data_IF_592368281471
#
_entry.id   IF_592368281471
#
_cell.length_a   1.000
_cell.length_b   1.000
_cell.length_c   1.000
_cell.angle_alpha   90.00
_cell.angle_beta   90.00
_cell.angle_gamma   90.00
#
_symmetry.space_group_name_H-M   'P 1'
#
loop_
_entity.id
_entity.type
_entity.pdbx_description
1 polymer ?
#
# COMPACT_ATOMS: atom_id res chain seq x y z
N UNK A 1 -2.93 -22.24 -12.11
CA UNK A 1 -2.62 -20.92 -11.68
C UNK A 1 -1.19 -20.43 -11.84
N UNK A 2 -1.46 -19.06 -12.94
CA UNK A 2 -0.50 -18.65 -13.46
C UNK A 2 0.68 -18.16 -12.30
N UNK A 3 1.87 -18.59 -12.02
CA UNK A 3 3.11 -18.17 -11.13
C UNK A 3 2.79 -16.25 -10.58
N UNK A 4 2.10 -15.75 -11.82
CA UNK A 4 1.61 -13.93 -11.17
C UNK A 4 0.46 -14.11 -10.96
N UNK A 5 -0.64 -14.95 -10.60
CA UNK A 5 -1.43 -15.27 -10.05
C UNK A 5 -1.63 -15.69 -8.55
N UNK A 6 -0.23 -16.38 -8.06
CA UNK A 6 0.14 -16.73 -6.62
C UNK A 6 0.75 -15.11 -6.13
N UNK A 7 1.79 -14.24 -6.78
CA UNK A 7 2.32 -13.72 -6.01
C UNK A 7 1.26 -12.23 -5.88
N UNK A 8 0.60 -12.10 -7.03
CA UNK A 8 -0.88 -11.47 -6.58
C UNK A 8 -1.46 -11.29 -5.01
N UNK A 9 -2.17 -12.68 -4.68
CA UNK A 9 -2.78 -13.44 -4.03
C UNK A 9 -2.20 -13.68 -2.67
N UNK A 10 -0.53 -13.22 -2.64
CA UNK A 10 -0.08 -13.31 -1.80
C UNK A 10 0.40 -11.88 -0.91
N UNK A 11 0.46 -10.64 -1.86
CA UNK A 11 0.65 -9.96 -1.46
C UNK A 11 -0.15 -8.76 -1.15
N UNK A 12 -1.62 -9.16 -1.46
CA UNK A 12 -3.16 -8.85 -0.89
C UNK A 12 -3.03 -9.67 0.04
N UNK A 13 -2.90 -10.54 0.67
CA UNK A 13 -2.78 -11.47 1.86
C UNK A 13 -1.99 -9.84 2.66
N UNK A 14 -0.77 -10.45 2.27
CA UNK A 14 0.02 -9.52 3.24
C UNK A 14 0.13 -7.84 3.53
N UNK A 15 -0.62 -7.57 2.46
CA UNK A 15 -1.68 -6.05 2.86
C UNK A 15 -2.76 -6.04 4.00
N UNK A 16 -3.82 -7.15 3.59
CA UNK A 16 -4.35 -7.09 4.37
C UNK A 16 -3.99 -7.21 6.06
N UNK A 17 -2.83 -7.89 6.24
CA UNK A 17 -2.25 -8.33 7.44
C UNK A 17 -1.58 -7.12 7.94
N UNK A 18 -1.16 -6.09 7.65
CA UNK A 18 -0.33 -4.51 7.70
C UNK A 18 -1.96 -4.01 8.11
N UNK A 19 -2.81 -3.89 7.45
CA UNK A 19 -4.04 -3.20 7.50
C UNK A 19 -4.99 -3.76 8.99
N UNK A 20 -4.64 -5.21 9.08
CA UNK A 20 -4.78 -5.63 10.30
C UNK A 20 -4.70 -5.12 11.21
N UNK A 21 -3.09 -5.37 11.64
CA UNK A 21 -2.14 -4.46 12.55
C UNK A 21 -2.23 -3.04 12.36
N UNK A 22 -2.74 -2.44 11.81
CA UNK A 22 -3.30 -1.05 12.01
C UNK A 22 -4.50 -0.69 12.39
N UNK A 23 -5.82 -1.14 12.10
CA UNK A 23 -6.97 -1.10 12.49
C UNK A 23 -6.58 -1.79 14.30
N UNK A 24 -5.60 -2.47 14.85
CA UNK A 24 -5.77 -2.75 16.05
C UNK A 24 -4.61 -1.56 16.76
N UNK A 25 -3.83 -0.92 16.35
CA UNK A 25 -3.22 0.03 16.56
C UNK A 25 -3.69 1.10 16.73
N UNK A 26 -4.33 1.79 15.66
CA UNK A 26 -5.03 3.25 15.42
C UNK A 26 -5.34 4.41 16.68
N UNK A 27 -6.30 3.94 17.61
CA UNK A 27 -6.37 4.31 18.68
C UNK A 27 -5.68 4.07 19.85
N UNK A 28 -4.90 3.52 19.56
CA UNK A 28 -3.98 2.75 20.96
C UNK A 28 -2.95 3.93 21.45
N UNK A 29 -3.21 4.89 22.69
CA UNK A 29 -2.72 6.04 22.99
C UNK A 29 -0.91 5.94 23.11
N UNK A 30 -0.65 4.88 23.06
CA UNK A 30 0.88 4.14 23.42
C UNK A 30 1.57 3.87 21.99
N UNK A 31 1.23 3.99 21.35
CA UNK A 31 1.63 3.53 20.11
C UNK A 31 1.78 4.91 19.39
N UNK A 32 2.92 5.26 18.90
CA UNK A 32 3.44 6.49 18.32
C UNK A 32 2.85 6.61 16.78
N UNK A 33 2.93 7.58 16.24
CA UNK A 33 2.24 7.98 14.55
C UNK A 33 3.36 7.31 13.86
N UNK A 34 4.51 7.00 13.84
CA UNK A 34 5.87 6.19 12.88
C UNK A 34 4.95 5.24 12.91
N UNK A 35 4.45 4.26 14.14
CA UNK A 35 3.69 2.39 13.63
C UNK A 35 3.06 2.87 12.83
N UNK A 36 2.02 3.45 13.42
CA UNK A 36 0.53 3.67 12.60
C UNK A 36 1.19 3.58 10.86
N UNK A 37 1.97 4.73 10.23
CA UNK A 37 2.55 5.31 9.20
C UNK A 37 3.00 4.43 8.75
N UNK A 38 3.85 3.86 9.47
CA UNK A 38 4.20 2.24 8.92
C UNK A 38 3.44 1.14 8.33
N UNK A 39 2.88 0.61 9.52
CA UNK A 39 1.64 -0.40 8.58
C UNK A 39 0.30 -0.19 7.53
N UNK A 40 0.09 1.64 7.61
CA UNK A 40 -0.68 2.55 6.20
C UNK A 40 0.36 2.10 4.79
N UNK A 41 1.55 2.64 4.94
CA UNK A 41 2.50 2.61 3.88
C UNK A 41 2.85 1.32 3.19
N UNK A 42 3.17 0.65 4.56
CA UNK A 42 3.42 -1.14 3.82
C UNK A 42 2.38 -2.14 3.42
N UNK A 43 1.03 -1.64 3.94
CA UNK A 43 -0.33 -1.66 3.13
C UNK A 43 -0.36 -1.55 1.59
N UNK A 44 -0.15 -0.22 1.76
CA UNK A 44 -0.34 0.47 0.50
C UNK A 44 0.72 0.21 -0.52
N UNK A 45 1.86 -0.20 -0.05
CA UNK A 45 3.21 -0.61 -0.85
C UNK A 45 2.72 -1.90 -1.48
N UNK A 46 2.19 -2.68 -0.72
CA UNK A 46 1.90 -4.25 -1.57
C UNK A 46 0.29 -4.07 -1.87
N UNK A 47 -0.33 -3.50 -2.10
CA UNK A 47 -1.15 -3.30 -2.46
C UNK A 47 -1.42 -3.03 -4.28
N UNK A 48 -0.39 -1.75 -4.21
CA UNK A 48 0.32 -1.29 -5.53
C UNK A 48 1.15 -2.10 -6.59
N UNK A 49 1.95 -3.03 -5.51
CA UNK A 49 2.94 -4.45 -6.28
C UNK A 49 2.15 -5.56 -6.66
N UNK A 50 0.81 -5.94 -6.48
CA UNK A 50 0.06 -6.91 -6.76
C UNK A 50 -0.95 -6.23 -7.50
N UNK A 51 -0.94 -4.81 -8.02
CA UNK A 51 -2.02 -4.69 -9.24
C UNK A 51 -0.64 -4.22 -10.10
N UNK A 52 0.74 -3.92 -10.13
CA UNK A 52 1.27 -4.18 -11.06
C UNK A 52 2.38 -5.78 -11.02
N UNK A 53 2.01 -6.35 -10.18
CA UNK A 53 2.55 -8.09 -10.56
C UNK A 53 0.82 -8.83 -11.70
N UNK A 54 -0.19 -8.10 -11.21
CA UNK A 54 -1.39 -8.36 -12.17
C UNK A 54 -1.44 -8.03 -13.54
N UNK A 55 -0.58 -6.92 -13.66
CA UNK A 55 -0.42 -6.47 -14.98
C UNK A 55 1.02 -6.69 -15.99
N UNK A 56 1.69 -8.09 -15.17
CA UNK A 56 3.01 -8.49 -15.63
C UNK A 56 4.36 -7.68 -15.80
N UNK A 57 4.23 -6.55 -14.53
CA UNK A 57 5.15 -5.65 -14.65
C UNK A 57 5.71 -6.22 -12.97
N UNK A 58 7.50 -6.50 -13.74
CA UNK A 58 8.41 -6.51 -12.79
C UNK A 58 8.85 -5.20 -12.52
N UNK A 59 8.43 -5.30 -10.34
CA UNK A 59 8.53 -3.58 -9.93
C UNK A 59 9.62 -3.86 -9.51
N UNK A 60 10.77 -2.90 -9.36
CA UNK A 60 11.84 -2.71 -8.85
C UNK A 60 11.40 -2.89 -6.84
N UNK A 61 12.46 -3.50 -6.17
CA UNK A 61 12.70 -3.07 -4.42
C UNK A 61 12.87 -1.28 -3.98
N UNK A 62 11.79 -0.69 -4.60
CA UNK A 62 11.60 0.37 -3.68
C UNK A 62 10.63 0.81 -3.00
N UNK A 63 10.43 1.21 -2.13
CA UNK A 63 9.61 1.79 -1.12
C UNK A 63 8.88 3.22 -1.34
N UNK A 64 9.26 3.76 -2.80
CA UNK A 64 8.87 5.26 -3.65
C UNK A 64 6.94 4.19 -4.19
N UNK A 65 6.07 5.02 -3.40
CA UNK A 65 4.64 4.23 -3.34
C UNK A 65 4.75 5.28 -5.03
N UNK A 66 5.12 7.00 -5.12
CA UNK A 66 4.89 7.22 -6.01
C UNK A 66 5.00 7.27 -7.53
N UNK A 67 6.29 6.54 -7.28
CA UNK A 67 7.22 5.74 -8.53
C UNK A 67 6.24 4.09 -8.63
N UNK A 68 5.51 3.73 -7.91
CA UNK A 68 4.30 2.48 -8.28
C UNK A 68 3.51 2.71 -8.84
N UNK A 69 2.78 3.94 -8.08
CA UNK A 69 1.46 4.43 -8.66
C UNK A 69 1.47 4.98 -10.34
N UNK A 70 2.74 6.01 -10.64
CA UNK A 70 3.06 6.45 -11.85
C UNK A 70 3.43 4.94 -13.00
N UNK A 71 3.81 3.91 -12.47
CA UNK A 71 4.07 3.24 -13.39
C UNK A 71 2.79 2.23 -13.22
N UNK A 72 1.75 2.31 -12.74
CA UNK A 72 0.54 1.82 -12.41
C UNK A 72 -0.15 2.59 -13.72
N UNK A 73 -0.44 4.16 -13.64
CA UNK A 73 -0.49 4.99 -14.49
C UNK A 73 -0.05 4.82 -16.34
N UNK A 74 0.87 4.62 -16.34
CA UNK A 74 1.53 4.72 -17.81
C UNK A 74 0.71 3.14 -18.28
N UNK A 75 0.29 2.34 -17.47
CA UNK A 75 -0.33 1.21 -18.12
C UNK A 75 -2.33 1.32 -18.21
N UNK A 76 -2.43 2.50 -17.69
CA UNK A 76 -3.77 3.04 -17.54
C UNK A 76 -4.52 3.06 -16.57
N UNK A 77 -4.11 2.20 -15.61
CA UNK A 77 -4.52 1.92 -14.13
C UNK A 77 -4.43 3.04 -13.23
N UNK A 78 -5.42 3.91 -12.53
CA UNK A 78 -5.09 4.58 -11.78
C UNK A 78 -5.60 4.92 -10.08
N UNK A 79 -4.91 5.12 -9.06
CA UNK A 79 -4.79 4.90 -8.15
C UNK A 79 -5.83 5.74 -7.52
N UNK A 80 -7.20 5.06 -6.51
CA UNK A 80 -8.14 6.08 -5.86
C UNK A 80 -7.45 7.06 -5.13
N UNK A 81 -6.62 7.23 -5.02
CA UNK A 81 -6.09 8.26 -3.60
C UNK A 81 -4.55 9.27 -4.18
N UNK A 82 -4.71 10.33 -4.44
CA UNK A 82 -3.75 11.34 -4.87
C UNK A 82 -2.30 11.15 -4.40
N UNK A 83 -1.63 11.70 -4.94
CA UNK A 83 -0.25 11.71 -5.16
C UNK A 83 0.09 12.22 -4.06
N UNK A 84 0.11 13.17 -3.60
CA UNK A 84 0.42 14.39 -2.50
C UNK A 84 0.07 13.03 -1.17
N UNK A 85 -0.88 12.44 -0.98
CA UNK A 85 -1.04 11.70 0.17
C UNK A 85 0.37 10.12 0.19
N UNK A 86 0.41 9.27 -1.28
CA UNK A 86 1.38 8.69 -1.53
C UNK A 86 2.82 9.85 -1.35
N UNK A 87 3.06 10.52 -1.03
CA UNK A 87 4.52 11.39 -1.01
C UNK A 87 4.49 11.59 1.03
N UNK A 88 3.28 11.67 1.23
CA UNK A 88 3.57 11.48 2.78
C UNK A 88 3.67 10.31 3.31
N UNK A 89 3.54 9.36 2.91
CA UNK A 89 3.27 7.95 3.30
C UNK A 89 4.82 7.41 2.83
N UNK A 90 5.39 7.77 2.29
CA UNK A 90 6.63 7.63 1.51
C UNK A 90 7.96 7.62 2.43
N UNK A 91 8.10 8.64 3.69
CA UNK A 91 9.15 8.46 4.69
C UNK A 91 8.77 7.27 5.67
N UNK A 92 7.54 6.60 5.72
CA UNK A 92 7.15 6.01 6.66
C UNK A 92 7.45 4.35 6.41
N UNK A 93 8.41 4.37 5.14
CA UNK A 93 8.35 2.90 4.77
C UNK A 93 9.70 2.47 5.77
N UNK A 94 10.35 2.83 6.86
CA UNK A 94 10.81 2.73 7.71
C UNK A 94 10.44 3.08 8.52
N UNK A 95 10.72 2.19 9.94
CA UNK A 95 10.26 2.42 11.56
C UNK A 95 11.49 3.32 11.92
N UNK A 96 12.82 3.45 11.74
CA UNK A 96 13.75 4.27 12.44
C UNK A 96 14.51 4.53 11.55
N UNK A 97 14.92 6.50 12.05
CA UNK A 97 16.22 6.57 11.88
C UNK A 97 16.33 8.22 13.00
N UNK A 98 17.24 7.40 13.48
CA UNK A 98 18.31 8.24 14.14
C UNK A 98 18.76 9.94 13.71
N UNK A 99 18.34 10.20 14.77
CA UNK A 99 19.11 11.51 14.38
C UNK A 99 17.96 12.93 13.65
N UNK A 100 17.64 12.06 12.65
CA UNK A 100 16.71 13.49 11.74
C UNK A 100 15.46 13.32 11.78
N UNK A 101 13.97 12.98 12.67
CA UNK A 101 13.17 12.85 12.41
C UNK A 101 12.63 13.39 11.61
N UNK A 102 11.93 13.20 10.37
CA UNK A 102 10.79 14.02 9.63
C UNK A 102 9.97 13.33 10.22
N UNK A 103 8.85 14.04 10.99
CA UNK A 103 7.56 13.69 11.82
C UNK A 103 6.27 13.55 10.72
N UNK A 104 6.38 11.97 10.21
CA UNK A 104 5.04 12.05 8.85
C UNK A 104 4.02 13.04 8.98
N UNK A 105 4.42 14.14 8.15
CA UNK A 105 3.25 15.10 8.07
C UNK A 105 1.60 14.38 7.15
N UNK A 106 1.20 13.62 8.38
CA UNK A 106 0.20 12.91 7.82
C UNK A 106 -0.30 12.10 9.49
N UNK A 107 -1.75 12.03 9.37
CA UNK A 107 -2.80 12.13 10.70
C UNK A 107 -3.27 10.94 10.72
N UNK A 108 -3.16 10.09 11.85
CA UNK A 108 -3.25 8.84 11.70
C UNK A 108 -4.42 7.98 11.36
N UNK A 109 -5.80 9.45 11.13
CA UNK A 109 -6.79 8.81 10.36
C UNK A 109 -6.77 8.96 8.69
N UNK A 110 -5.70 10.10 8.36
CA UNK A 110 -5.41 9.85 6.94
C UNK A 110 -4.88 8.64 6.74
N UNK A 111 -3.61 8.40 7.18
CA UNK A 111 -2.88 6.74 6.54
C UNK A 111 -3.82 5.67 6.69
N UNK A 112 -4.38 5.70 7.55
CA UNK A 112 -5.55 4.60 7.86
C UNK A 112 -6.49 4.62 6.67
N UNK A 113 -7.01 5.77 6.38
CA UNK A 113 -8.00 5.67 5.26
C UNK A 113 -8.05 5.45 3.64
N UNK A 114 -6.07 6.34 3.88
CA UNK A 114 -5.54 5.93 2.51
C UNK A 114 -5.21 4.33 2.13
N UNK A 115 -4.76 3.89 3.46
CA UNK A 115 -4.66 2.06 3.41
C UNK A 115 -5.68 1.71 3.05
N UNK A 116 -6.85 1.82 3.59
CA UNK A 116 -8.19 0.86 3.06
C UNK A 116 -8.76 1.32 1.84
N UNK A 117 -8.50 2.61 1.55
CA UNK A 117 -8.60 2.96 0.14
C UNK A 117 -8.14 1.91 -1.01
N UNK A 118 -6.61 1.95 -1.15
CA UNK A 118 -5.84 1.17 -2.14
C UNK A 118 -6.34 -0.11 -1.76
N UNK A 119 -6.31 -0.82 -0.32
CA UNK A 119 -6.59 -2.16 -0.20
C UNK A 119 -8.05 -2.86 -0.48
N UNK A 120 -8.74 -1.73 -0.99
CA UNK A 120 -10.19 -2.49 -1.48
C UNK A 120 -10.33 -2.13 -2.37
N UNK A 121 -9.93 -1.14 -3.35
CA UNK A 121 -9.74 -0.80 -4.83
C UNK A 121 -8.75 -2.16 -5.47
N UNK A 122 -7.77 -2.64 -4.61
CA UNK A 122 -6.92 -3.63 -5.26
C UNK A 122 -7.44 -4.67 -5.27
N UNK A 123 -8.25 -5.12 -3.91
CA UNK A 123 -9.03 -6.47 -4.00
C UNK A 123 -10.27 -6.15 -4.99
N UNK A 124 -11.07 -5.17 -5.17
CA UNK A 124 -12.05 -5.41 -6.56
C UNK A 124 -11.59 -5.67 -7.90
N UNK A 125 -10.18 -4.99 -8.42
CA UNK A 125 -9.91 -5.35 -10.03
C UNK A 125 -9.43 -6.46 -9.57
N UNK A 126 -8.41 -7.22 -8.46
CA UNK A 126 -8.34 -8.67 -8.37
C UNK A 126 -9.55 -9.41 -8.48
N UNK A 127 -10.73 -8.91 -8.31
CA UNK A 127 -12.12 -10.47 -8.49
C UNK A 127 -12.19 -10.23 -9.57
N UNK A 128 -12.49 -8.63 -9.76
CA UNK A 128 -12.89 -8.24 -11.55
C UNK A 128 -12.17 -9.24 -12.64
N UNK A 129 -11.17 -9.04 -12.79
CA UNK A 129 -10.20 -10.07 -13.57
C UNK A 129 -10.35 -11.26 -13.39
N UNK A 130 -10.86 -12.04 -11.80
CA UNK A 130 -10.78 -13.48 -11.58
C UNK A 130 -12.12 -13.74 -12.88
N UNK A 131 -13.10 -12.87 -12.24
CA UNK A 131 -14.58 -13.08 -12.68
C UNK A 131 -14.34 -13.36 -15.04
N UNK A 132 -13.21 -12.24 -15.05
CA UNK A 132 -13.21 -12.20 -16.39
C UNK A 132 -12.73 -13.34 -17.01
N UNK A 133 -12.11 -14.13 -16.10
CA UNK A 133 -11.09 -15.37 -16.81
C UNK A 133 -11.97 -16.63 -16.62
N UNK A 134 -13.15 -16.79 -16.20
CA UNK A 134 -14.06 -17.99 -15.54
C UNK A 134 -14.82 -17.68 -16.82
#
# INVERSE_FOLDING_TARGET
>A
MRPADDEVRTLLRVAAQDMAVLRLILDAPQIEIEGICFHAQQCVEKALKAMLAMHGVVYERTHNLVSLADTLADLGVVTPIDTEVLLRLNPCAVTFRYGDMKIPNITRQEAMTSAAQILDWANNEADSATAREG
#
